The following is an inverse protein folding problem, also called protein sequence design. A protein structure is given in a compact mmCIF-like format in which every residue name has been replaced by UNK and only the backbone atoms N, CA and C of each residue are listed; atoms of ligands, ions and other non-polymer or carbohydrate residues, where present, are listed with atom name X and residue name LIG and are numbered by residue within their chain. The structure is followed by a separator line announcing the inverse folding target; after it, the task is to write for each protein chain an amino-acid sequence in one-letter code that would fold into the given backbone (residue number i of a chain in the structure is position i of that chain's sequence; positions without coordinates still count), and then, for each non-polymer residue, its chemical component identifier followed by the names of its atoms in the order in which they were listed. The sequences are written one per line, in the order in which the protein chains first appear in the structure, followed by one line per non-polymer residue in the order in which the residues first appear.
data_IF_406060127906
#
_entry.id   IF_406060127906
#
_cell.length_a   1.000
_cell.length_b   1.000
_cell.length_c   1.000
_cell.angle_alpha   90.00
_cell.angle_beta   90.00
_cell.angle_gamma   90.00
#
_symmetry.space_group_name_H-M   'P 1'
#
loop_
_entity.id
_entity.type
_entity.pdbx_description
1 polymer ?
#
# COMPACT_ATOMS: atom_id res chain seq x y z
N UNK A 1 -73.12 19.34 2.91
CA UNK A 1 -71.76 19.55 2.46
C UNK A 1 -70.63 19.11 3.14
N UNK A 2 -71.21 19.41 4.18
CA UNK A 2 -69.45 19.22 5.53
C UNK A 2 -68.69 17.91 5.33
N UNK A 3 -69.78 16.56 5.11
CA UNK A 3 -69.07 15.05 5.17
C UNK A 3 -68.04 15.03 3.59
N UNK A 4 -68.14 15.77 2.77
CA UNK A 4 -67.57 15.54 1.38
C UNK A 4 -66.11 16.55 1.31
N UNK A 5 -66.74 17.65 2.08
CA UNK A 5 -65.26 18.22 2.47
C UNK A 5 -64.25 17.91 3.20
N UNK A 6 -64.46 17.18 4.14
CA UNK A 6 -63.59 16.24 5.05
C UNK A 6 -63.01 15.16 4.52
N UNK A 7 -64.04 14.52 3.71
CA UNK A 7 -62.97 13.60 2.93
C UNK A 7 -61.97 14.26 1.71
N UNK A 8 -62.20 15.26 0.90
CA UNK A 8 -61.39 15.51 0.31
C UNK A 8 -60.25 16.59 0.89
N UNK A 9 -60.22 17.03 2.37
CA UNK A 9 -59.00 17.20 3.30
C UNK A 9 -58.59 15.92 3.79
N UNK A 10 -59.18 15.26 4.25
CA UNK A 10 -58.60 13.76 4.36
C UNK A 10 -57.31 13.48 3.13
N UNK A 11 -58.02 13.31 1.80
CA UNK A 11 -57.08 13.04 0.64
C UNK A 11 -56.28 13.82 0.79
N UNK A 12 -56.54 14.85 0.56
CA UNK A 12 -55.16 16.11 0.33
C UNK A 12 -53.57 15.44 1.68
N UNK A 13 -54.04 15.19 2.87
CA UNK A 13 -53.59 15.61 3.98
C UNK A 13 -52.56 13.85 3.71
N UNK A 14 -53.35 13.50 3.12
CA UNK A 14 -52.73 11.87 2.96
C UNK A 14 -51.65 11.88 1.78
N UNK A 15 -52.01 12.55 0.39
CA UNK A 15 -50.90 13.17 -0.72
C UNK A 15 -49.92 13.63 -0.05
N UNK A 16 -50.12 14.75 1.05
CA UNK A 16 -49.05 15.39 1.13
C UNK A 16 -48.06 14.70 2.34
N UNK A 17 -48.61 13.69 2.91
CA UNK A 17 -47.64 12.29 3.75
C UNK A 17 -47.31 11.73 3.12
N UNK A 18 -47.69 11.35 1.57
CA UNK A 18 -47.13 10.35 0.88
C UNK A 18 -46.09 11.20 -0.12
N UNK A 19 -46.02 12.35 -0.37
CA UNK A 19 -44.99 13.39 -1.47
C UNK A 19 -43.86 13.68 -0.12
N UNK A 20 -44.13 13.12 1.18
CA UNK A 20 -43.04 13.96 2.50
C UNK A 20 -42.08 13.09 2.45
N UNK A 21 -42.86 10.97 2.16
CA UNK A 21 -41.92 10.63 2.09
C UNK A 21 -41.19 9.86 1.49
N UNK A 22 -41.71 10.59 0.28
CA UNK A 22 -40.92 10.52 -1.22
C UNK A 22 -39.96 11.51 -1.40
N UNK A 23 -39.91 12.71 -0.80
CA UNK A 23 -38.54 13.73 -0.59
C UNK A 23 -37.57 13.83 0.46
N UNK A 24 -37.52 12.11 1.11
CA UNK A 24 -36.40 11.98 2.48
C UNK A 24 -35.51 11.08 1.69
N UNK A 25 -35.98 10.19 0.40
CA UNK A 25 -34.71 9.57 -0.46
C UNK A 25 -33.76 10.20 -1.35
N UNK A 26 -33.25 11.42 -0.81
CA UNK A 26 -32.14 11.80 -1.18
C UNK A 26 -31.18 10.59 -0.95
N UNK A 27 -30.78 10.23 -1.84
CA UNK A 27 -29.29 9.15 -1.70
C UNK A 27 -28.52 10.46 -2.31
N UNK A 28 -28.04 11.32 -0.86
CA UNK A 28 -26.91 11.76 -1.44
C UNK A 28 -25.87 10.48 -1.99
N UNK A 29 -25.67 10.34 -3.27
CA UNK A 29 -25.04 9.24 -3.10
C UNK A 29 -23.58 9.69 -2.36
N UNK A 30 -23.22 8.41 -0.98
CA UNK A 30 -22.14 8.79 -0.90
C UNK A 30 -20.82 8.89 -1.84
N UNK A 31 -19.62 9.61 -1.42
CA UNK A 31 -18.74 10.18 -2.33
C UNK A 31 -17.65 9.62 -1.41
N UNK A 32 -16.94 8.30 -1.42
CA UNK A 32 -15.65 8.34 -0.85
C UNK A 32 -14.71 8.95 -1.58
N UNK A 33 -13.34 9.34 -0.85
CA UNK A 33 -12.83 9.68 -1.16
C UNK A 33 -11.43 8.93 -0.84
N UNK A 34 -10.80 8.32 -1.65
CA UNK A 34 -9.77 7.37 -1.63
C UNK A 34 -8.16 8.39 -2.23
N UNK A 35 -7.31 8.11 -1.37
CA UNK A 35 -6.14 8.35 -1.58
C UNK A 35 -5.32 7.20 -1.98
N UNK A 36 -3.83 7.59 -2.40
CA UNK A 36 -2.90 7.22 -2.29
C UNK A 36 -1.17 7.61 -2.49
N UNK A 37 -0.45 7.06 -1.91
CA UNK A 37 0.97 7.86 -1.78
C UNK A 37 1.32 7.38 -3.54
N UNK A 38 2.81 8.57 -3.70
CA UNK A 38 3.35 8.37 -5.07
C UNK A 38 4.17 7.50 -5.69
N UNK A 39 3.50 6.03 -5.48
CA UNK A 39 4.49 5.55 -5.94
C UNK A 39 3.62 4.10 -6.28
N UNK A 40 3.90 3.53 -7.40
CA UNK A 40 3.18 2.77 -8.75
C UNK A 40 2.12 1.68 -7.60
N UNK A 41 2.54 1.08 -6.71
CA UNK A 41 2.13 0.32 -5.94
C UNK A 41 0.81 0.62 -5.31
N UNK A 42 0.93 2.13 -4.40
CA UNK A 42 -0.02 2.28 -3.84
C UNK A 42 -1.03 2.77 -5.04
N UNK A 43 -0.42 3.47 -6.06
CA UNK A 43 -1.45 4.08 -6.93
C UNK A 43 -2.33 2.95 -7.73
N UNK A 44 -1.77 1.50 -7.69
CA UNK A 44 -2.62 0.31 -8.27
C UNK A 44 -3.90 0.19 -7.34
N UNK A 45 -3.36 -0.35 -6.23
CA UNK A 45 -3.91 -0.79 -4.95
C UNK A 45 -5.10 0.13 -4.70
N UNK A 46 -4.96 1.74 -4.69
CA UNK A 46 -5.72 2.61 -4.47
C UNK A 46 -6.99 2.10 -5.38
N UNK A 47 -6.76 1.96 -6.57
CA UNK A 47 -7.56 2.10 -8.20
C UNK A 47 -8.08 0.73 -7.64
N UNK A 48 -7.99 -0.29 -7.27
CA UNK A 48 -8.40 -1.40 -7.15
C UNK A 48 -9.59 -1.23 -5.66
N UNK A 49 -9.42 -0.59 -5.24
CA UNK A 49 -10.03 0.00 -3.84
C UNK A 49 -11.01 0.74 -4.16
N UNK A 50 -10.73 1.27 -4.91
CA UNK A 50 -11.68 2.65 -5.48
C UNK A 50 -12.60 1.73 -6.73
N UNK A 51 -12.45 0.10 -7.49
CA UNK A 51 -13.30 -0.24 -8.57
C UNK A 51 -14.02 -0.93 -6.97
N UNK A 52 -13.59 -1.78 -6.12
CA UNK A 52 -14.66 -2.29 -5.39
C UNK A 52 -15.24 -1.57 -4.49
N UNK A 53 -15.31 -0.37 -4.47
CA UNK A 53 -16.31 0.72 -3.60
C UNK A 53 -17.13 0.50 -4.44
N UNK A 54 -17.04 1.02 -6.04
CA UNK A 54 -17.53 1.33 -7.20
C UNK A 54 -18.82 0.17 -7.27
N UNK A 55 -18.25 -0.88 -7.43
CA UNK A 55 -19.18 -2.62 -7.36
C UNK A 55 -19.90 -2.54 -6.12
N UNK A 56 -19.48 -2.20 -5.28
CA UNK A 56 -20.35 -1.85 -3.68
C UNK A 56 -21.43 -0.85 -4.53
N UNK A 57 -21.61 0.22 -4.98
CA UNK A 57 -22.52 0.87 -5.50
C UNK A 57 -21.76 2.24 -5.05
N UNK A 58 -21.00 2.54 -4.58
CA UNK A 58 -20.33 3.85 -3.65
C UNK A 58 -20.06 4.56 -4.75
N UNK A 59 -19.69 5.93 -5.13
CA UNK A 59 -19.36 7.22 -5.77
C UNK A 59 -18.42 7.00 -5.53
N UNK A 60 -16.86 6.96 -6.35
CA UNK A 60 -15.55 7.23 -5.80
C UNK A 60 -15.05 8.49 -5.82
N UNK A 61 -14.30 9.45 -5.18
CA UNK A 61 -13.29 10.38 -5.54
C UNK A 61 -12.10 9.78 -5.30
N UNK A 62 -11.10 10.21 -6.57
CA UNK A 62 -9.85 9.72 -6.74
C UNK A 62 -9.02 10.63 -7.14
N UNK A 63 -9.29 12.09 -6.21
CA UNK A 63 -8.32 13.35 -6.56
C UNK A 63 -7.47 13.27 -5.37
N UNK A 64 -7.23 12.18 -4.26
CA UNK A 64 -6.58 11.71 -3.46
C UNK A 64 -5.11 11.05 -3.89
N UNK A 65 -5.45 10.49 -4.79
CA UNK A 65 -4.41 9.82 -5.95
C UNK A 65 -3.19 10.63 -5.90
N UNK A 66 -2.19 9.75 -5.82
CA UNK A 66 -0.98 10.43 -6.09
C UNK A 66 -0.50 11.84 -5.26
N UNK A 67 -0.55 11.38 -4.18
CA UNK A 67 0.04 12.35 -2.74
C UNK A 67 0.97 12.06 -2.70
N UNK A 68 2.24 12.83 -2.03
CA UNK A 68 3.38 12.63 -1.58
C UNK A 68 3.50 12.03 -0.64
N UNK A 69 4.46 10.76 -0.12
CA UNK A 69 4.13 10.21 0.81
C UNK A 69 4.12 10.19 2.32
N UNK A 70 4.70 11.41 2.33
CA UNK A 70 4.70 12.23 4.02
C UNK A 70 3.33 12.94 3.77
N UNK A 71 3.09 13.23 3.00
CA UNK A 71 1.46 14.00 2.82
C UNK A 71 0.10 13.05 3.37
N UNK A 72 0.24 12.14 3.01
CA UNK A 72 -1.27 10.96 2.69
C UNK A 72 -1.71 11.03 3.86
N UNK A 73 -0.75 10.61 5.24
CA UNK A 73 -1.59 10.66 6.81
C UNK A 73 -2.18 11.69 7.03
N UNK A 74 -1.59 12.98 7.14
CA UNK A 74 -2.12 14.21 7.41
C UNK A 74 -3.29 14.62 6.05
N UNK A 75 -3.54 13.84 5.05
CA UNK A 75 -4.79 14.06 4.26
C UNK A 75 -5.67 13.38 4.72
N UNK A 76 -5.47 12.46 5.31
CA UNK A 76 -6.71 11.33 6.45
C UNK A 76 -7.32 11.68 7.32
N UNK A 77 -6.04 12.07 8.08
CA UNK A 77 -6.33 13.01 9.66
C UNK A 77 -7.00 14.05 9.49
N UNK A 78 -6.59 14.67 8.45
CA UNK A 78 -7.71 15.91 8.25
C UNK A 78 -9.23 16.12 7.80
N UNK A 79 -9.17 14.94 7.19
CA UNK A 79 -10.62 14.16 6.54
C UNK A 79 -10.60 14.73 4.60
N UNK A 80 -9.32 14.83 4.21
CA UNK A 80 -8.72 15.31 2.81
C UNK A 80 -9.20 14.12 2.08
N UNK A 81 -8.75 13.16 2.32
CA UNK A 81 -9.18 11.81 2.05
C UNK A 81 -10.17 10.47 3.14
N UNK A 82 -10.55 9.77 2.78
CA UNK A 82 -11.50 8.93 3.61
C UNK A 82 -10.68 7.70 3.83
N UNK A 83 -10.17 7.03 3.41
CA UNK A 83 -9.25 5.82 2.74
C UNK A 83 -8.00 6.16 2.30
N UNK A 84 -6.51 4.79 2.47
CA UNK A 84 -6.00 5.14 1.41
C UNK A 84 -4.80 3.40 1.68
N UNK A 85 -4.15 2.74 0.65
CA UNK A 85 -3.57 1.51 1.25
C UNK A 85 -1.74 2.37 2.25
N UNK A 86 -2.18 1.79 3.67
CA UNK A 86 -1.26 1.82 3.87
C UNK A 86 -0.76 0.25 4.63
N UNK A 87 0.84 0.58 4.81
CA UNK A 87 1.56 -0.34 5.42
C UNK A 87 1.93 -0.37 6.95
N UNK A 88 2.36 -1.56 7.66
CA UNK A 88 2.24 -2.04 8.85
C UNK A 88 3.72 -1.27 9.17
N UNK A 89 4.32 -1.49 8.41
CA UNK A 89 5.71 -1.15 9.10
C UNK A 89 6.07 0.85 9.23
N UNK A 90 5.41 0.94 7.98
CA UNK A 90 5.12 2.59 7.97
C UNK A 90 4.41 3.38 9.16
N UNK A 91 3.24 2.45 9.28
CA UNK A 91 2.64 3.13 10.62
C UNK A 91 3.26 2.99 11.82
N UNK A 92 4.28 1.76 12.03
CA UNK A 92 4.84 1.76 13.46
C UNK A 92 6.04 2.91 13.44
N UNK A 93 6.67 2.55 12.76
CA UNK A 93 7.80 3.29 12.80
C UNK A 93 8.00 4.93 12.60
N UNK A 94 7.17 5.53 11.48
CA UNK A 94 7.25 6.82 10.57
C UNK A 94 5.87 7.45 11.22
N UNK A 95 5.02 6.85 11.43
CA UNK A 95 3.85 7.45 11.87
C UNK A 95 3.75 7.64 13.18
N UNK A 96 3.80 6.16 13.84
CA UNK A 96 3.48 6.43 15.94
C UNK A 96 4.72 6.63 15.99
N UNK A 97 6.59 6.29 15.33
CA UNK A 97 7.22 6.54 16.12
C UNK A 97 8.05 5.49 17.27
N UNK A 98 7.48 4.36 17.02
CA UNK A 98 7.68 3.43 18.08
C UNK A 98 8.28 2.38 17.83
N UNK A 99 9.00 1.74 18.73
CA UNK A 99 10.00 0.95 18.08
C UNK A 99 10.15 -0.31 17.11
N UNK A 100 11.35 -0.36 16.77
CA UNK A 100 10.93 -1.59 15.88
C UNK A 100 10.37 -2.85 16.75
N UNK A 101 9.87 -3.54 15.80
CA UNK A 101 8.59 -5.03 16.56
C UNK A 101 8.89 -5.80 14.73
N UNK A 102 8.95 -7.31 15.14
CA UNK A 102 8.98 -7.86 13.61
C UNK A 102 7.73 -9.05 13.65
N UNK A 103 7.32 -8.98 14.84
CA UNK A 103 5.95 -9.88 14.44
C UNK A 103 4.59 -9.41 13.95
N UNK A 104 4.73 -9.91 12.30
CA UNK A 104 3.37 -9.39 11.58
C UNK A 104 2.36 -8.88 12.14
N UNK A 105 1.67 -9.97 13.08
CA UNK A 105 0.43 -9.90 13.87
C UNK A 105 0.40 -8.86 15.03
N UNK A 106 1.31 -8.90 15.78
CA UNK A 106 1.65 -7.72 16.82
C UNK A 106 1.85 -6.56 16.17
N UNK A 107 2.90 -6.28 15.67
CA UNK A 107 2.87 -4.92 14.44
C UNK A 107 1.14 -4.40 14.36
N UNK A 108 0.57 -5.63 13.64
CA UNK A 108 -0.81 -4.93 12.85
C UNK A 108 -1.76 -4.40 13.90
N UNK A 109 -1.94 -5.09 15.21
CA UNK A 109 -2.90 -4.81 16.16
C UNK A 109 -2.33 -3.65 16.98
N UNK A 110 -0.74 -3.81 17.55
CA UNK A 110 -0.15 -2.47 17.90
C UNK A 110 -0.77 -0.94 17.24
N UNK A 111 -0.75 -1.48 16.19
CA UNK A 111 -0.99 -0.55 15.05
C UNK A 111 -2.33 0.28 14.85
N UNK A 112 -2.94 -0.84 14.48
CA UNK A 112 -4.80 -0.56 14.47
C UNK A 112 -5.30 -0.29 15.45
N UNK A 113 -4.89 -0.65 16.74
CA UNK A 113 -5.21 0.34 18.44
C UNK A 113 -5.05 1.59 18.45
N UNK A 114 -3.34 2.23 18.13
CA UNK A 114 -2.99 3.45 18.37
C UNK A 114 -3.33 4.27 17.28
N UNK A 115 -3.95 3.98 16.10
CA UNK A 115 -4.80 4.55 14.81
C UNK A 115 -5.97 4.77 15.45
N UNK A 116 -6.79 3.82 15.79
CA UNK A 116 -8.15 4.18 16.31
C UNK A 116 -8.46 4.65 17.55
N UNK A 117 -7.36 4.61 18.39
CA UNK A 117 -7.54 5.96 19.52
C UNK A 117 -6.77 7.12 19.42
N UNK A 118 -5.88 7.14 18.48
CA UNK A 118 -5.33 8.61 18.29
C UNK A 118 -5.91 9.72 17.28
N UNK A 119 -6.38 8.69 16.18
CA UNK A 119 -6.53 9.54 14.68
C UNK A 119 -8.04 9.32 14.48
N UNK A 120 -9.13 8.45 15.45
CA UNK A 120 -10.05 7.49 14.79
C UNK A 120 -10.06 7.22 13.36
N UNK A 121 -9.01 6.12 13.32
CA UNK A 121 -8.77 5.47 12.00
C UNK A 121 -8.74 4.02 11.87
N UNK A 122 -9.61 3.32 11.51
CA UNK A 122 -9.32 1.99 11.55
C UNK A 122 -8.36 1.23 10.68
N UNK A 123 -7.62 0.34 11.05
CA UNK A 123 -6.96 -0.72 10.12
C UNK A 123 -8.17 -1.68 9.98
N UNK A 124 -8.51 -2.29 8.04
CA UNK A 124 -9.43 -3.27 8.34
C UNK A 124 -8.33 -4.47 8.14
N UNK A 125 -9.11 -5.59 7.01
CA UNK A 125 -8.05 -7.04 7.06
C UNK A 125 -6.82 -6.93 6.43
N UNK A 126 -6.18 -7.34 7.66
CA UNK A 126 -4.74 -8.19 7.63
C UNK A 126 -4.50 -8.75 6.10
N UNK A 127 -3.55 -8.43 4.96
CA UNK A 127 -3.16 -9.03 3.73
C UNK A 127 -1.69 -9.85 4.34
N UNK A 128 -1.43 -10.88 3.37
CA UNK A 128 -0.14 -11.48 3.32
C UNK A 128 0.87 -10.75 2.20
N UNK A 129 0.27 -9.69 1.62
CA UNK A 129 0.80 -9.05 1.05
C UNK A 129 2.08 -7.84 1.32
N UNK A 130 3.37 -8.23 1.44
CA UNK A 130 4.56 -7.49 2.16
C UNK A 130 5.40 -6.65 0.98
N UNK A 131 5.73 -5.45 2.19
CA UNK A 131 6.55 -4.89 0.72
C UNK A 131 7.21 -3.94 1.55
N UNK A 132 8.57 -5.17 2.05
CA UNK A 132 9.37 -4.71 2.96
C UNK A 132 10.70 -4.19 2.17
N UNK A 133 11.85 -3.76 2.95
CA UNK A 133 13.07 -3.46 2.40
C UNK A 133 13.75 -4.65 1.93
N UNK A 134 14.81 -4.47 1.13
CA UNK A 134 15.46 -6.28 0.83
C UNK A 134 16.60 -5.75 -0.02
N UNK A 135 17.58 -6.50 -0.46
CA UNK A 135 18.56 -6.11 -1.28
C UNK A 135 18.42 -7.14 -1.96
N UNK A 136 19.02 -6.68 -3.32
CA UNK A 136 19.37 -7.50 -4.94
C UNK A 136 20.55 -7.45 -5.15
N UNK A 137 20.85 -8.28 -5.47
CA UNK A 137 22.60 -8.49 -6.35
C UNK A 137 21.75 -8.83 -7.74
N UNK A 138 22.96 -8.92 -9.20
CA UNK A 138 22.75 -9.49 -10.32
C UNK A 138 22.97 -10.86 -10.03
N UNK A 139 22.13 -11.57 -10.44
CA UNK A 139 21.30 -13.05 -10.71
C UNK A 139 23.01 -14.17 -11.08
N UNK A 140 23.33 -13.54 -12.11
CA UNK A 140 24.87 -14.21 -12.76
C UNK A 140 25.56 -14.08 -11.63
N UNK A 141 26.00 -12.68 -10.51
CA UNK A 141 26.75 -12.85 -9.53
C UNK A 141 26.38 -13.40 -8.46
N UNK A 142 25.14 -13.43 -7.92
CA UNK A 142 24.58 -14.29 -6.65
C UNK A 142 24.93 -16.05 -7.50
N UNK A 143 25.25 -16.41 -8.47
CA UNK A 143 25.87 -17.66 -9.02
C UNK A 143 26.65 -17.82 -8.84
N UNK A 144 28.14 -16.90 -9.03
CA UNK A 144 28.92 -16.74 -9.43
C UNK A 144 29.51 -17.23 -7.80
N UNK A 145 29.42 -16.81 -6.99
CA UNK A 145 29.47 -16.23 -5.39
C UNK A 145 29.08 -17.01 -4.51
N UNK A 146 27.86 -17.80 -4.80
CA UNK A 146 27.19 -18.91 -4.23
C UNK A 146 26.14 -17.96 -2.44
N UNK A 147 26.01 -16.54 -3.67
CA UNK A 147 25.08 -15.40 -2.59
C UNK A 147 24.04 -15.89 -2.62
N UNK A 148 23.26 -16.20 -1.37
CA UNK A 148 21.45 -16.47 -1.43
C UNK A 148 21.13 -15.43 -0.14
N UNK A 149 22.06 -14.89 1.05
CA UNK A 149 21.37 -14.64 1.97
C UNK A 149 22.27 -12.85 2.21
N UNK A 150 21.82 -11.95 3.09
CA UNK A 150 22.74 -10.77 3.46
C UNK A 150 23.82 -11.51 4.08
N UNK A 151 24.17 -12.29 4.99
CA UNK A 151 24.74 -12.64 5.47
C UNK A 151 26.34 -13.09 4.44
N UNK A 152 25.72 -13.62 3.07
CA UNK A 152 26.92 -14.39 2.27
C UNK A 152 27.38 -13.01 1.98
N UNK A 153 26.65 -11.67 0.99
CA UNK A 153 26.88 -10.81 0.85
C UNK A 153 28.01 -10.12 1.25
N UNK A 154 28.29 -9.95 2.38
CA UNK A 154 28.78 -9.51 3.81
C UNK A 154 30.44 -9.72 3.25
N UNK A 155 31.10 -10.90 2.96
CA UNK A 155 32.54 -11.05 2.61
C UNK A 155 33.04 -10.73 1.58
N UNK A 156 32.43 -10.31 0.33
CA UNK A 156 32.72 -9.92 -0.99
C UNK A 156 32.43 -8.47 -1.21
N UNK A 157 31.61 -7.82 -0.02
CA UNK A 157 31.00 -6.35 -0.47
C UNK A 157 32.47 -5.21 -0.75
N UNK A 158 33.61 -5.60 -0.33
CA UNK A 158 34.66 -4.78 -0.78
C UNK A 158 35.10 -4.68 -2.48
N UNK A 159 34.35 -6.09 -2.90
CA UNK A 159 34.55 -6.20 -4.51
C UNK A 159 33.54 -5.68 -5.11
N UNK A 160 32.53 -5.62 -4.64
CA UNK A 160 31.51 -5.56 -5.03
C UNK A 160 30.81 -2.98 -5.23
N UNK A 161 29.89 -3.10 -5.94
CA UNK A 161 29.50 -1.64 -6.42
C UNK A 161 28.25 -1.78 -6.07
N UNK A 162 28.16 -0.98 -4.83
CA UNK A 162 26.68 -0.70 -4.13
C UNK A 162 26.01 0.18 -4.61
N UNK A 163 24.43 0.40 -5.51
CA UNK A 163 23.69 1.79 -5.62
C UNK A 163 22.44 1.53 -4.81
N UNK A 164 22.58 3.01 -3.91
CA UNK A 164 21.12 2.46 -3.06
C UNK A 164 20.60 3.99 -3.68
N UNK A 165 19.28 4.33 -2.77
CA UNK A 165 18.27 5.21 -2.61
C UNK A 165 19.02 6.35 -1.55
N UNK A 166 19.09 7.57 -1.67
CA UNK A 166 19.24 8.71 -0.52
C UNK A 166 18.72 8.58 0.42
N UNK A 167 17.24 8.16 0.38
CA UNK A 167 16.28 7.84 1.93
C UNK A 167 16.98 6.33 2.69
N UNK A 168 17.38 5.54 1.92
CA UNK A 168 17.82 3.98 2.05
C UNK A 168 18.94 4.34 3.28
N UNK A 169 19.87 5.28 2.56
CA UNK A 169 21.04 5.41 3.53
C UNK A 169 21.33 6.42 4.76
N UNK A 170 19.63 7.38 4.56
CA UNK A 170 19.29 8.05 5.53
C UNK A 170 18.35 7.54 7.03
N UNK A 171 17.93 6.66 6.33
CA UNK A 171 16.64 5.81 7.58
C UNK A 171 17.75 4.79 8.48
N UNK A 172 16.63 5.35 9.83
CA UNK A 172 17.54 4.84 10.48
C UNK A 172 17.40 2.96 10.53
N UNK A 173 16.49 2.46 10.05
CA UNK A 173 15.69 0.90 9.19
C UNK A 173 16.71 0.78 8.00
N UNK A 174 17.51 1.28 7.26
CA UNK A 174 18.21 1.47 6.05
C UNK A 174 19.68 0.77 6.60
N UNK A 175 20.58 1.35 5.35
CA UNK A 175 22.19 1.14 5.98
C UNK A 175 22.68 1.18 7.28
N UNK A 176 22.16 1.49 7.91
CA UNK A 176 22.53 1.80 9.94
C UNK A 176 21.98 0.05 10.17
N UNK A 177 20.74 0.18 10.07
CA UNK A 177 20.10 -1.07 10.61
C UNK A 177 21.24 -2.59 10.31
N UNK A 178 21.19 -2.25 8.52
CA UNK A 178 22.21 -3.66 8.01
C UNK A 178 23.54 -3.78 8.85
N UNK A 179 24.35 -2.67 8.93
CA UNK A 179 25.68 -2.46 8.91
C UNK A 179 25.35 -3.09 10.46
N UNK A 180 24.56 -2.54 11.45
CA UNK A 180 24.35 -2.87 13.09
C UNK A 180 24.23 -4.55 13.35
N UNK A 181 23.24 -5.18 12.36
CA UNK A 181 23.24 -6.48 12.12
C UNK A 181 24.37 -7.06 11.75
N UNK A 182 24.71 -7.04 10.57
CA UNK A 182 25.93 -7.81 10.26
C UNK A 182 27.02 -7.58 9.44
N UNK A 183 27.11 -6.44 10.22
CA UNK A 183 28.69 -5.63 10.43
C UNK A 183 28.82 -4.54 9.29
N UNK A 184 29.96 -3.86 9.11
CA UNK A 184 30.23 -3.33 7.92
C UNK A 184 30.10 -3.78 6.72
N UNK A 185 29.37 -3.14 5.79
CA UNK A 185 29.72 -3.37 4.63
C UNK A 185 30.88 -2.60 3.59
N UNK A 186 32.09 -2.94 3.65
CA UNK A 186 32.44 -2.08 2.79
C UNK A 186 33.44 -2.04 1.51
N UNK A 187 31.67 -1.75 0.57
CA UNK A 187 31.39 -1.91 -0.67
C UNK A 187 32.45 -0.76 -1.21
N UNK A 188 32.86 -1.50 -2.20
CA UNK A 188 34.16 -0.85 -3.28
C UNK A 188 33.86 0.62 -3.88
N UNK A 189 32.52 0.79 -4.31
CA UNK A 189 31.72 2.02 -4.22
C UNK A 189 29.97 1.96 -3.39
N UNK A 190 29.71 3.20 -3.55
CA UNK A 190 28.30 3.54 -3.20
C UNK A 190 27.58 4.53 -3.75
N UNK A 191 26.85 4.38 -4.96
CA UNK A 191 26.12 5.29 -5.54
C UNK A 191 24.76 5.81 -5.46
N UNK A 192 24.27 6.98 -5.34
CA UNK A 192 23.31 6.73 -5.14
C UNK A 192 21.67 7.20 -6.61
N UNK A 193 21.26 6.35 -6.81
CA UNK A 193 20.37 6.41 -7.69
C UNK A 193 18.68 5.80 -7.43
N UNK A 194 17.69 6.84 -8.04
CA UNK A 194 16.64 6.34 -7.92
C UNK A 194 15.42 5.59 -8.56
N UNK A 195 14.53 5.23 -8.44
CA UNK A 195 13.92 4.62 -9.29
C UNK A 195 14.40 3.05 -10.28
N UNK A 196 13.90 3.39 -11.61
CA UNK A 196 14.42 2.27 -12.26
C UNK A 196 16.08 2.15 -12.54
N UNK A 197 16.50 3.53 -12.05
CA UNK A 197 18.07 3.44 -12.40
C UNK A 197 18.72 2.56 -11.80
N UNK A 198 18.65 2.03 -10.50
CA UNK A 198 19.26 1.39 -9.90
C UNK A 198 19.16 -0.15 -10.16
N UNK A 199 18.03 -0.71 -11.12
CA UNK A 199 17.92 -1.99 -11.62
C UNK A 199 18.24 -1.72 -12.80
N UNK A 200 18.77 -0.69 -13.52
CA UNK A 200 19.49 -1.06 -14.98
C UNK A 200 20.73 -0.55 -15.22
N UNK A 201 21.06 -0.12 -13.80
CA UNK A 201 22.68 0.23 -13.55
C UNK A 201 23.00 -1.59 -13.13
N UNK A 202 22.24 -2.54 -12.64
CA UNK A 202 22.26 -4.03 -12.43
C UNK A 202 22.58 -4.69 -13.74
N UNK A 203 21.68 -4.36 -13.90
CA UNK A 203 20.99 -4.68 -15.72
C UNK A 203 22.54 -4.80 -16.33
N UNK A 204 23.31 -3.66 -16.51
CA UNK A 204 24.36 -3.14 -17.70
C UNK A 204 25.59 -3.44 -16.62
N UNK A 205 25.71 -4.09 -15.61
CA UNK A 205 26.99 -4.58 -14.75
C UNK A 205 27.60 -3.17 -14.86
N UNK A 206 26.80 -2.10 -14.77
CA UNK A 206 27.19 -1.03 -14.10
C UNK A 206 27.23 -1.02 -12.61
N UNK A 207 26.62 -1.49 -11.45
CA UNK A 207 26.61 -2.19 -10.05
C UNK A 207 26.27 -3.53 -10.34
N UNK A 208 26.57 -4.10 -8.70
CA UNK A 208 26.34 -5.51 -8.77
C UNK A 208 25.30 -5.80 -7.72
N UNK A 209 25.31 -4.85 -6.79
CA UNK A 209 24.33 -4.32 -5.68
C UNK A 209 22.96 -3.50 -5.44
N UNK A 210 22.04 -2.87 -5.04
CA UNK A 210 20.98 -2.84 -4.96
C UNK A 210 19.87 -2.69 -4.03
N UNK A 211 19.91 -1.90 -3.20
CA UNK A 211 18.44 -1.49 -2.27
C UNK A 211 17.12 -2.15 -3.18
N UNK A 212 16.04 -2.75 -2.42
CA UNK A 212 14.85 -3.31 -3.62
C UNK A 212 13.59 -2.91 -2.05
N UNK A 213 12.65 -2.85 -2.84
CA UNK A 213 11.58 -3.49 -2.13
C UNK A 213 11.26 -5.00 -2.42
N UNK A 214 10.71 -5.48 -1.57
CA UNK A 214 10.45 -6.78 -1.93
C UNK A 214 9.68 -7.19 -3.19
N UNK A 215 8.49 -5.96 -3.27
CA UNK A 215 7.52 -5.92 -4.38
C UNK A 215 7.63 -5.15 -5.61
N UNK A 216 9.07 -4.83 -5.66
CA UNK A 216 9.42 -3.96 -7.22
C UNK A 216 9.07 -4.59 -8.11
N UNK A 217 8.77 -4.15 -9.44
CA UNK A 217 8.40 -5.32 -10.08
C UNK A 217 9.50 -5.76 -11.24
N UNK A 218 10.29 -4.95 -11.01
CA UNK A 218 11.59 -5.43 -12.06
C UNK A 218 12.26 -6.55 -11.39
N UNK A 219 11.81 -6.98 -10.08
CA UNK A 219 12.37 -8.34 -8.92
C UNK A 219 11.52 -9.31 -10.19
N UNK A 220 10.00 -9.28 -10.63
CA UNK A 220 9.48 -10.44 -11.52
C UNK A 220 10.78 -10.94 -12.33
N UNK A 221 11.30 -10.35 -13.16
CA UNK A 221 12.64 -10.68 -13.75
C UNK A 221 13.88 -11.61 -13.49
N UNK A 222 13.59 -13.01 -12.67
CA UNK A 222 14.63 -13.51 -12.19
C UNK A 222 15.59 -13.70 -12.68
N UNK A 223 15.80 -13.42 -14.40
CA UNK A 223 17.43 -13.57 -14.90
C UNK A 223 18.04 -12.56 -14.35
N UNK A 224 17.48 -11.88 -14.38
CA UNK A 224 18.54 -10.51 -14.07
C UNK A 224 19.27 -10.18 -12.33
N UNK A 225 17.83 -10.51 -11.83
CA UNK A 225 17.60 -9.76 -10.34
C UNK A 225 17.02 -11.35 -9.23
N UNK A 226 18.30 -11.31 -8.30
CA UNK A 226 18.19 -12.42 -7.37
C UNK A 226 17.99 -11.40 -6.12
N UNK A 227 16.58 -11.49 -5.56
CA UNK A 227 16.70 -10.67 -4.14
C UNK A 227 16.96 -11.91 -2.90
N UNK A 228 17.93 -11.35 -2.18
CA UNK A 228 18.69 -12.10 -1.37
C UNK A 228 17.77 -12.21 -0.18
N UNK A 229 17.75 -13.21 0.43
CA UNK A 229 16.82 -13.87 1.77
C UNK A 229 17.29 -12.90 2.83
N UNK A 230 16.25 -12.49 3.61
CA UNK A 230 16.83 -11.92 4.95
C UNK A 230 17.20 -12.90 5.94
N UNK A 231 18.18 -13.52 6.54
CA UNK A 231 18.88 -14.30 7.45
C UNK A 231 18.89 -13.49 9.03
N UNK A 232 18.46 -12.41 9.08
CA UNK A 232 18.00 -12.01 10.42
C UNK A 232 17.70 -10.80 10.17
N UNK A 233 16.77 -10.83 10.53
CA UNK A 233 15.55 -9.42 11.02
C UNK A 233 16.00 -8.47 11.11
N UNK A 234 15.98 -7.39 10.24
CA UNK A 234 16.20 -6.43 10.65
C UNK A 234 15.28 -5.42 10.73
N UNK A 235 14.01 -5.39 9.43
CA UNK A 235 13.44 -4.25 9.59
C UNK A 235 11.98 -4.71 9.81
N UNK A 236 10.62 -4.53 10.24
CA UNK A 236 9.77 -4.31 10.45
C UNK A 236 8.65 -5.21 9.35
N UNK A 237 7.96 -5.93 9.76
CA UNK A 237 6.71 -6.16 8.29
C UNK A 237 6.09 -4.94 8.25
N UNK A 238 6.27 -5.19 6.73
CA UNK A 238 5.15 -4.12 6.05
C UNK A 238 4.00 -4.46 4.86
N UNK A 239 3.29 -5.16 5.98
CA UNK A 239 1.92 -5.49 5.30
C UNK A 239 0.74 -4.56 4.66
N UNK A 240 0.63 -4.73 3.85
CA UNK A 240 -0.50 -3.95 2.96
C UNK A 240 -2.03 -3.86 3.89
N UNK A 241 -2.22 -3.11 3.97
CA UNK A 241 -3.58 -2.94 5.06
C UNK A 241 -4.55 -1.56 4.94
N UNK A 242 -6.17 -1.58 4.19
CA UNK A 242 -6.80 -0.73 3.96
C UNK A 242 -6.91 -0.18 5.26
N UNK A 243 -6.64 1.33 5.17
CA UNK A 243 -6.94 2.14 6.59
C UNK A 243 -8.32 3.34 6.16
N UNK A 244 -9.60 3.36 7.04
CA UNK A 244 -10.42 4.12 6.69
C UNK A 244 -10.75 4.97 7.73
N UNK A 245 -11.23 6.01 7.67
CA UNK A 245 -12.07 6.90 9.07
C UNK A 245 -13.40 6.51 9.34
N UNK A 246 -12.94 6.19 10.82
CA UNK A 246 -13.97 5.90 11.62
C UNK A 246 -15.30 5.80 11.20
N UNK A 247 -15.50 7.63 11.39
CA UNK A 247 -16.98 8.15 10.33
C UNK A 247 -17.82 7.61 9.37
N UNK A 248 -16.59 7.02 8.34
CA UNK A 248 -17.07 6.53 7.03
C UNK A 248 -17.49 5.32 7.46
N UNK A 249 -17.15 4.27 8.12
CA UNK A 249 -17.16 3.15 8.28
C UNK A 249 -19.14 3.00 9.28
N UNK A 250 -18.98 3.87 10.31
CA UNK A 250 -20.32 4.29 10.94
C UNK A 250 -21.40 5.13 9.64
N UNK A 251 -21.03 5.69 9.04
CA UNK A 251 -22.08 6.56 8.34
C UNK A 251 -22.30 5.20 7.03
N UNK A 252 -21.29 4.54 6.68
CA UNK A 252 -21.16 3.51 5.19
C UNK A 252 -20.52 2.17 5.76
N UNK A 253 -21.67 1.30 6.48
CA UNK A 253 -20.71 0.02 6.60
C UNK A 253 -20.18 -0.81 5.76
N UNK A 254 -21.30 -0.97 4.98
CA UNK A 254 -20.49 -1.62 3.32
C UNK A 254 -18.99 -1.45 2.47
N UNK A 255 -18.41 -0.48 3.42
CA UNK A 255 -17.47 -0.13 2.87
C UNK A 255 -16.19 -0.72 3.42
N UNK A 256 -15.98 -1.28 5.02
CA UNK A 256 -15.64 -2.69 5.12
C UNK A 256 -15.44 -3.78 4.39
N UNK A 257 -16.56 -4.01 4.33
CA UNK A 257 -16.76 -5.30 3.00
C UNK A 257 -16.50 -5.09 1.89
N UNK A 258 -16.98 -4.34 1.37
CA UNK A 258 -16.17 -3.92 -0.34
C UNK A 258 -14.39 -4.57 -0.22
N UNK A 259 -13.41 -3.50 0.57
CA UNK A 259 -12.31 -3.48 0.77
C UNK A 259 -12.10 -4.91 1.80
N UNK A 260 -12.26 -5.51 2.66
CA UNK A 260 -12.02 -6.47 2.70
C UNK A 260 -11.92 -7.93 2.00
N UNK A 261 -13.33 -8.17 1.15
CA UNK A 261 -13.38 -9.01 0.24
C UNK A 261 -11.99 -9.34 -0.49
N UNK A 262 -11.46 -7.91 -0.60
CA UNK A 262 -9.80 -8.42 -1.25
C UNK A 262 -8.73 -8.64 -0.67
N UNK A 263 -8.66 -8.59 0.61
CA UNK A 263 -7.91 -9.32 1.33
C UNK A 263 -7.01 -10.13 1.38
N UNK A 264 -7.76 -11.56 0.96
CA UNK A 264 -7.33 -12.51 0.61
C UNK A 264 -6.50 -12.88 -0.80
N UNK A 265 -6.85 -12.01 -1.60
CA UNK A 265 -6.17 -12.11 -2.88
C UNK A 265 -4.80 -11.30 -3.18
N UNK A 266 -4.67 -10.36 -2.00
CA UNK A 266 -3.58 -9.51 -1.81
C UNK A 266 -2.46 -10.11 -1.11
N UNK A 267 -1.67 -10.80 -1.66
CA UNK A 267 -0.06 -11.39 -1.63
C UNK A 267 1.33 -11.12 -2.20
N UNK A 268 2.43 -11.06 -1.89
CA UNK A 268 4.00 -10.23 -2.25
C UNK A 268 3.81 -10.93 -3.79
N UNK A 269 4.02 -12.26 -4.04
CA UNK A 269 3.32 -12.48 -5.70
C UNK A 269 3.03 -11.88 -6.36
N UNK A 270 1.65 -11.56 -5.75
CA UNK A 270 0.56 -10.41 -6.64
C UNK A 270 1.03 -9.25 -6.94
N UNK A 271 1.48 -8.61 -6.05
CA UNK A 271 1.83 -7.64 -5.49
C UNK A 271 3.22 -7.08 -7.01
N UNK A 272 3.92 -8.08 -6.55
CA UNK A 272 5.00 -8.31 -7.87
C UNK A 272 4.93 -8.05 -9.01
N UNK A 273 3.61 -9.10 -9.27
CA UNK A 273 3.10 -9.04 -10.52
C UNK A 273 2.65 -7.87 -11.13
N UNK A 274 1.65 -6.94 -10.36
CA UNK A 274 0.89 -6.35 -10.93
C UNK A 274 1.81 -5.02 -10.91
N UNK A 275 2.99 -4.73 -9.83
CA UNK A 275 3.80 -3.85 -10.03
C UNK A 275 4.76 -3.92 -11.45
N UNK A 276 5.18 -5.48 -11.99
CA UNK A 276 5.71 -5.41 -13.38
C UNK A 276 5.08 -4.89 -14.50
N UNK A 277 3.58 -5.00 -14.63
CA UNK A 277 2.74 -5.19 -15.39
C UNK A 277 3.03 -3.17 -16.07
N UNK A 278 3.27 -2.59 -14.70
CA UNK A 278 3.45 -0.90 -15.24
C UNK A 278 5.01 -0.79 -15.49
N UNK A 279 5.99 -0.93 -14.17
CA UNK A 279 6.81 -0.63 -14.69
C UNK A 279 7.58 -1.43 -15.54
N UNK A 280 7.71 -2.03 -16.09
CA UNK A 280 8.62 -3.22 -16.37
C UNK A 280 7.52 -3.13 -18.05
N UNK A 281 6.07 -3.51 -18.17
CA UNK A 281 5.91 -3.64 -19.19
C UNK A 281 4.72 -2.61 -20.00
N UNK A 282 4.91 -1.36 -18.55
CA UNK A 282 4.46 -0.15 -19.40
C UNK A 282 3.10 0.27 -19.42
N UNK A 283 2.46 -0.85 -19.03
CA UNK A 283 0.97 -1.09 -19.36
C UNK A 283 -0.04 0.33 -18.22
N UNK A 284 -1.01 0.51 -18.45
CA UNK A 284 -1.47 1.65 -17.72
C UNK A 284 -2.35 1.34 -15.91
N UNK A 285 -2.18 2.02 -15.15
CA UNK A 285 -2.17 1.15 -13.71
C UNK A 285 -4.12 1.47 -13.97
N UNK A 286 -4.87 1.75 -14.23
CA UNK A 286 -6.20 1.62 -14.58
C UNK A 286 -6.69 0.26 -15.10
N UNK A 287 -6.05 0.09 -16.14
CA UNK A 287 -6.48 -1.35 -17.15
C UNK A 287 -5.60 -2.15 -16.30
N UNK A 288 -4.42 -2.58 -15.48
CA UNK A 288 -3.82 -3.46 -14.81
C UNK A 288 -4.73 -3.21 -13.01
N UNK A 289 -4.91 -2.72 -12.93
CA UNK A 289 -5.87 -2.70 -11.89
C UNK A 289 -7.18 -3.25 -11.92
N UNK A 290 -8.32 -3.09 -13.27
CA UNK A 290 -9.03 -3.36 -13.31
C UNK A 290 -8.92 -5.08 -13.67
N UNK A 291 -8.34 -5.09 -14.65
CA UNK A 291 -8.05 -6.98 -14.76
C UNK A 291 -7.92 -7.55 -13.95
N UNK A 292 -7.25 -6.71 -12.55
CA UNK A 292 -7.06 -7.89 -10.87
C UNK A 292 -8.22 -8.13 -10.67
N UNK A 293 -9.19 -6.83 -10.32
CA UNK A 293 -10.31 -6.69 -10.42
C UNK A 293 -11.15 -7.77 -10.57
N UNK A 294 -11.32 -7.66 -12.14
CA UNK A 294 -12.32 -8.54 -12.37
C UNK A 294 -11.91 -10.15 -12.25
N UNK A 295 -10.41 -10.32 -11.78
CA UNK A 295 -10.40 -12.01 -11.98
C UNK A 295 -10.52 -12.62 -10.22
N UNK A 296 -10.99 -11.44 -9.65
CA UNK A 296 -11.22 -11.75 -8.17
C UNK A 296 -13.08 -12.35 -8.17
N UNK A 297 -13.00 -13.34 -7.91
CA UNK A 297 -14.33 -13.98 -7.58
C UNK A 297 -15.54 -13.47 -6.75
#
# INVERSE_FOLDING_TARGET
MKKKWLKIVNVMLAMLLLVSIAACTRNDEAVIRVGSKDFTESLIVAEIYSLALEDAGFTVDRTGHNLASGLVHGAIVSGEIDLYPEYTGTGLLTVLGLPLMTDPMEVYELVGREYYERYQITWLDFTEAHNGQGIVVRTELAQELDIVTISDLQPHARELRFVSTAEFLDREDGMSAMFAAFGSFDFYSIDIMGGGARYEALRTNAADVSVAFTTDGHLYNTHYYTLLAEDIVIWPPYNLVPIVRNIILEEHPGVADALNRLAPHFNTPALLHLNSQVIVYGRDIQEVAREFFEAIP
#
